data_IF_177215734502
#
_entry.id   IF_177215734502
#
_cell.length_a   1.000
_cell.length_b   1.000
_cell.length_c   1.000
_cell.angle_alpha   90.00
_cell.angle_beta   90.00
_cell.angle_gamma   90.00
#
_symmetry.space_group_name_H-M   'P 1'
#
loop_
_entity.id
_entity.type
_entity.pdbx_description
1 polymer ?
2 non-polymer ?
3 water ?
#
# COMPACT_ATOMS: atom_id res chain seq x y z
N UNK A 5 2.63 -11.34 -27.03
CA UNK A 5 3.30 -12.12 -26.00
C UNK A 5 4.46 -11.33 -25.38
N UNK A 6 4.87 -10.26 -26.06
CA UNK A 6 5.95 -9.44 -25.53
C UNK A 6 5.57 -8.80 -24.20
N UNK A 7 4.26 -8.59 -23.96
CA UNK A 7 3.79 -8.02 -22.70
C UNK A 7 4.26 -8.86 -21.50
N UNK A 8 4.41 -10.16 -21.71
CA UNK A 8 4.77 -11.10 -20.65
C UNK A 8 6.27 -11.39 -20.61
N UNK A 9 7.09 -10.49 -21.16
CA UNK A 9 8.52 -10.78 -21.32
C UNK A 9 9.24 -11.02 -20.00
N UNK A 10 8.77 -10.42 -18.91
CA UNK A 10 9.41 -10.56 -17.60
C UNK A 10 8.75 -11.62 -16.73
N UNK A 11 7.76 -12.34 -17.23
CA UNK A 11 7.03 -13.32 -16.42
C UNK A 11 7.52 -14.72 -16.71
N UNK A 12 7.26 -15.61 -15.75
CA UNK A 12 7.45 -17.04 -15.91
C UNK A 12 6.09 -17.67 -16.16
N UNK A 13 5.99 -18.48 -17.21
CA UNK A 13 4.77 -19.19 -17.50
C UNK A 13 4.69 -20.45 -16.64
N UNK A 14 3.60 -20.60 -15.90
CA UNK A 14 3.39 -21.71 -14.98
C UNK A 14 2.41 -22.69 -15.62
N UNK A 15 2.71 -23.98 -15.51
CA UNK A 15 1.78 -24.94 -16.08
C UNK A 15 0.61 -25.18 -15.13
N UNK A 16 -0.62 -25.29 -15.64
CA UNK A 16 -1.78 -25.46 -14.75
C UNK A 16 -1.69 -26.66 -13.81
N UNK A 17 -0.98 -27.72 -14.20
CA UNK A 17 -0.87 -28.89 -13.34
C UNK A 17 -0.16 -28.60 -12.04
N UNK A 18 0.53 -27.46 -11.95
CA UNK A 18 1.27 -27.08 -10.76
C UNK A 18 0.45 -26.28 -9.76
N UNK A 19 -0.78 -25.92 -10.10
CA UNK A 19 -1.59 -24.99 -9.31
C UNK A 19 -2.82 -25.73 -8.80
N UNK A 20 -3.14 -25.53 -7.53
CA UNK A 20 -4.37 -26.01 -6.93
C UNK A 20 -5.05 -24.86 -6.21
N UNK A 21 -6.30 -24.56 -6.58
CA UNK A 21 -7.06 -23.50 -5.94
C UNK A 21 -7.86 -24.10 -4.79
N UNK A 22 -7.87 -23.41 -3.66
CA UNK A 22 -8.46 -23.98 -2.45
C UNK A 22 -9.67 -23.22 -1.91
N UNK A 23 -9.55 -21.91 -1.72
CA UNK A 23 -10.62 -21.13 -1.11
C UNK A 23 -10.70 -19.76 -1.78
N UNK A 24 -11.92 -19.29 -2.01
CA UNK A 24 -12.11 -17.97 -2.63
C UNK A 24 -11.79 -16.89 -1.60
N UNK A 25 -10.92 -15.95 -1.99
CA UNK A 25 -10.56 -14.83 -1.14
C UNK A 25 -10.89 -13.48 -1.77
N UNK A 26 -11.44 -13.46 -2.97
CA UNK A 26 -11.79 -12.20 -3.64
C UNK A 26 -12.57 -12.43 -4.91
N UNK A 27 -13.26 -11.41 -5.39
CA UNK A 27 -14.08 -11.63 -6.59
C UNK A 27 -14.26 -10.33 -7.37
N UNK A 30 -12.57 -9.96 -14.09
CA UNK A 30 -13.56 -10.97 -14.57
C UNK A 30 -13.15 -12.36 -14.07
N UNK A 31 -13.43 -12.64 -12.79
CA UNK A 31 -13.09 -13.93 -12.19
C UNK A 31 -13.01 -13.81 -10.70
N UNK A 32 -12.30 -14.72 -10.09
CA UNK A 32 -12.20 -14.79 -8.63
C UNK A 32 -10.71 -14.85 -8.26
N UNK A 33 -10.43 -14.55 -7.01
CA UNK A 33 -9.11 -14.71 -6.44
C UNK A 33 -9.18 -15.82 -5.40
N UNK A 34 -8.18 -16.69 -5.40
CA UNK A 34 -8.16 -17.85 -4.55
C UNK A 34 -6.89 -17.88 -3.72
N UNK A 35 -7.02 -18.48 -2.55
CA UNK A 35 -5.83 -18.95 -1.85
C UNK A 35 -5.60 -20.37 -2.42
N UNK A 36 -4.35 -20.74 -2.67
CA UNK A 36 -4.03 -22.04 -3.19
C UNK A 36 -2.60 -22.44 -2.94
N UNK A 37 -2.15 -23.46 -3.67
CA UNK A 37 -0.81 -24.01 -3.52
C UNK A 37 -0.15 -24.12 -4.90
N UNK A 38 1.16 -23.93 -4.92
CA UNK A 38 1.95 -24.00 -6.15
C UNK A 38 3.06 -25.01 -5.99
N UNK A 39 3.15 -25.93 -6.95
CA UNK A 39 4.22 -26.96 -7.00
C UNK A 39 5.37 -26.37 -7.83
N UNK A 40 6.55 -26.23 -7.22
CA UNK A 40 7.70 -25.61 -7.89
C UNK A 40 8.82 -26.62 -8.07
N UNK A 45 6.29 -29.44 0.22
CA UNK A 45 7.23 -28.60 -0.52
C UNK A 45 6.49 -27.57 -1.36
N UNK A 46 5.18 -27.75 -1.51
CA UNK A 46 4.35 -26.78 -2.20
C UNK A 46 4.47 -25.42 -1.52
N UNK A 47 4.17 -24.37 -2.28
CA UNK A 47 4.23 -23.01 -1.75
C UNK A 47 2.82 -22.43 -1.68
N UNK A 48 2.43 -21.76 -0.61
CA UNK A 48 1.13 -21.08 -0.60
C UNK A 48 1.17 -19.88 -1.53
N UNK A 49 0.08 -19.70 -2.29
CA UNK A 49 -0.01 -18.62 -3.26
C UNK A 49 -1.42 -18.02 -3.25
N UNK A 50 -1.52 -16.82 -3.79
CA UNK A 50 -2.79 -16.22 -4.17
C UNK A 50 -2.91 -16.30 -5.69
N UNK A 51 -4.12 -16.54 -6.18
CA UNK A 51 -4.35 -16.89 -7.57
C UNK A 51 -5.53 -16.09 -8.08
N UNK A 52 -5.29 -15.18 -9.04
CA UNK A 52 -6.35 -14.39 -9.64
C UNK A 52 -6.66 -14.96 -11.01
N UNK A 53 -7.93 -15.28 -11.25
CA UNK A 53 -8.32 -15.95 -12.49
C UNK A 53 -9.08 -15.00 -13.40
N UNK A 54 -8.95 -15.25 -14.69
CA UNK A 54 -9.72 -14.56 -15.72
C UNK A 54 -10.62 -15.62 -16.33
N UNK A 55 -11.89 -15.56 -15.94
CA UNK A 55 -12.87 -16.63 -16.25
C UNK A 55 -13.50 -16.50 -17.65
N UNK A 56 -14.03 -17.61 -18.13
CA UNK A 56 -14.58 -17.67 -19.47
C UNK A 56 -15.61 -16.58 -19.69
N UNK A 57 -15.52 -15.91 -20.83
CA UNK A 57 -16.42 -14.82 -21.18
C UNK A 57 -15.80 -13.45 -21.07
N UNK A 58 -14.55 -13.36 -20.64
CA UNK A 58 -13.93 -12.07 -20.44
C UNK A 58 -13.87 -11.30 -21.74
N UNK A 59 -13.92 -9.98 -21.63
CA UNK A 59 -13.91 -9.10 -22.77
C UNK A 59 -12.48 -8.82 -23.24
N UNK A 60 -12.37 -8.22 -24.43
CA UNK A 60 -11.05 -7.81 -24.92
C UNK A 60 -10.38 -6.84 -23.95
N UNK A 61 -11.11 -5.85 -23.47
CA UNK A 61 -10.53 -4.89 -22.52
C UNK A 61 -10.05 -5.63 -21.27
N UNK A 62 -10.85 -6.58 -20.78
CA UNK A 62 -10.45 -7.32 -19.58
C UNK A 62 -9.19 -8.14 -19.83
N UNK A 63 -9.06 -8.74 -21.01
CA UNK A 63 -7.84 -9.47 -21.34
C UNK A 63 -6.62 -8.56 -21.40
N UNK A 64 -6.77 -7.39 -22.05
CA UNK A 64 -5.65 -6.45 -22.13
C UNK A 64 -5.22 -6.00 -20.74
N UNK A 65 -6.20 -5.68 -19.88
CA UNK A 65 -5.88 -5.27 -18.51
C UNK A 65 -5.26 -6.40 -17.71
N UNK A 66 -5.76 -7.62 -17.88
CA UNK A 66 -5.27 -8.75 -17.10
C UNK A 66 -3.84 -9.10 -17.47
N UNK A 67 -3.57 -9.25 -18.77
CA UNK A 67 -2.21 -9.55 -19.19
C UNK A 67 -1.27 -8.37 -18.97
N UNK A 68 -1.80 -7.14 -19.05
CA UNK A 68 -0.98 -5.99 -18.70
C UNK A 68 -0.59 -5.98 -17.24
N UNK A 69 -1.52 -6.36 -16.37
CA UNK A 69 -1.22 -6.47 -14.94
C UNK A 69 -0.17 -7.54 -14.70
N UNK A 70 -0.36 -8.72 -15.31
CA UNK A 70 0.64 -9.77 -15.19
C UNK A 70 2.00 -9.29 -15.68
N UNK A 71 2.03 -8.59 -16.80
CA UNK A 71 3.28 -8.15 -17.37
C UNK A 71 4.03 -7.17 -16.48
N UNK A 72 3.34 -6.17 -15.92
CA UNK A 72 4.03 -5.22 -15.07
C UNK A 72 4.46 -5.87 -13.76
N UNK A 73 3.65 -6.78 -13.22
CA UNK A 73 4.05 -7.45 -11.99
C UNK A 73 5.30 -8.29 -12.20
N UNK A 74 5.43 -8.91 -13.37
CA UNK A 74 6.66 -9.63 -13.67
C UNK A 74 7.84 -8.70 -13.82
N UNK A 75 7.62 -7.52 -14.40
CA UNK A 75 8.66 -6.53 -14.57
C UNK A 75 9.19 -6.07 -13.22
N UNK A 76 8.30 -5.82 -12.28
CA UNK A 76 8.73 -5.31 -10.98
C UNK A 76 9.52 -6.39 -10.27
N UNK A 77 10.69 -6.02 -9.77
CA UNK A 77 11.52 -6.94 -9.00
C UNK A 77 12.13 -6.08 -7.88
N UNK A 78 11.47 -6.10 -6.73
CA UNK A 78 11.87 -5.23 -5.63
C UNK A 78 11.43 -5.85 -4.31
N UNK A 79 12.27 -5.66 -3.29
CA UNK A 79 12.04 -6.18 -1.95
C UNK A 79 10.71 -5.76 -1.37
N UNK A 80 10.19 -4.59 -1.77
CA UNK A 80 8.98 -4.03 -1.18
C UNK A 80 7.81 -4.01 -2.14
N UNK A 81 7.81 -4.87 -3.17
CA UNK A 81 6.70 -5.03 -4.10
C UNK A 81 6.33 -6.51 -4.13
N UNK A 82 5.03 -6.80 -4.07
CA UNK A 82 4.55 -8.18 -4.06
C UNK A 82 5.17 -8.97 -5.21
N UNK A 83 5.63 -10.19 -4.89
CA UNK A 83 6.37 -11.01 -5.88
C UNK A 83 5.45 -11.92 -6.71
N UNK A 84 5.44 -11.72 -8.03
CA UNK A 84 4.73 -12.57 -8.96
C UNK A 84 5.46 -13.89 -9.09
N UNK A 85 4.79 -14.99 -8.74
CA UNK A 85 5.36 -16.30 -9.00
C UNK A 85 5.33 -16.61 -10.49
N UNK A 86 4.21 -16.31 -11.15
CA UNK A 86 4.14 -16.52 -12.58
C UNK A 86 2.73 -16.33 -13.08
N UNK A 87 2.54 -16.69 -14.34
CA UNK A 87 1.28 -16.47 -15.04
C UNK A 87 0.91 -17.74 -15.78
N UNK A 88 -0.39 -17.97 -15.90
CA UNK A 88 -0.93 -18.94 -16.84
C UNK A 88 -1.63 -18.14 -17.92
N UNK A 89 -1.04 -18.10 -19.11
CA UNK A 89 -1.61 -17.38 -20.24
C UNK A 89 -1.94 -18.29 -21.41
N UNK A 90 -1.37 -19.49 -21.45
CA UNK A 90 -1.53 -20.40 -22.58
C UNK A 90 -2.73 -21.33 -22.42
N UNK A 91 -3.38 -21.32 -21.26
CA UNK A 91 -4.52 -22.19 -21.00
C UNK A 91 -5.60 -21.36 -20.32
N UNK A 92 -6.82 -21.89 -20.35
CA UNK A 92 -7.98 -21.23 -19.75
C UNK A 92 -8.45 -22.02 -18.52
N UNK A 93 -8.78 -21.35 -17.42
CA UNK A 93 -8.72 -19.89 -17.24
C UNK A 93 -7.29 -19.39 -17.08
N UNK A 94 -7.06 -18.18 -17.54
CA UNK A 94 -5.77 -17.54 -17.30
C UNK A 94 -5.64 -17.14 -15.84
N UNK A 95 -4.40 -17.07 -15.35
CA UNK A 95 -4.16 -16.86 -13.93
C UNK A 95 -2.94 -15.98 -13.70
N UNK A 96 -3.02 -15.16 -12.65
CA UNK A 96 -1.89 -14.44 -12.08
C UNK A 96 -1.65 -15.02 -10.70
N UNK A 97 -0.42 -15.44 -10.43
CA UNK A 97 -0.10 -16.17 -9.22
C UNK A 97 0.97 -15.41 -8.46
N UNK A 98 0.68 -15.05 -7.21
CA UNK A 98 1.61 -14.30 -6.37
C UNK A 98 1.96 -15.08 -5.11
N UNK A 99 2.99 -14.59 -4.42
CA UNK A 99 3.28 -15.08 -3.08
C UNK A 99 2.11 -14.80 -2.13
N UNK A 100 2.14 -15.48 -0.98
CA UNK A 100 1.10 -15.38 0.03
C UNK A 100 1.76 -15.10 1.37
N UNK A 101 1.12 -14.22 2.16
CA UNK A 101 1.62 -13.82 3.48
C UNK A 101 0.60 -14.18 4.53
N UNK A 102 0.98 -15.05 5.46
CA UNK A 102 0.08 -15.43 6.55
C UNK A 102 -0.31 -14.22 7.40
N UNK A 103 0.58 -13.23 7.54
CA UNK A 103 0.23 -12.05 8.33
C UNK A 103 -0.79 -11.16 7.65
N UNK A 104 -0.96 -11.30 6.33
CA UNK A 104 -2.01 -10.57 5.63
C UNK A 104 -1.71 -9.10 5.41
N UNK A 105 -2.79 -8.35 5.26
CA UNK A 105 -2.74 -6.94 4.92
C UNK A 105 -2.42 -6.08 6.14
N UNK A 106 -1.68 -4.99 5.88
CA UNK A 106 -1.07 -4.19 6.93
C UNK A 106 -2.13 -3.51 7.81
N UNK A 107 -3.25 -3.07 7.24
CA UNK A 107 -4.25 -2.36 8.03
C UNK A 107 -4.84 -3.26 9.12
N UNK A 108 -5.31 -4.44 8.73
CA UNK A 108 -5.85 -5.39 9.70
C UNK A 108 -4.77 -5.85 10.68
N UNK A 109 -3.55 -6.09 10.15
CA UNK A 109 -2.42 -6.53 10.97
C UNK A 109 -2.17 -5.55 12.10
N UNK A 110 -2.07 -4.26 11.80
CA UNK A 110 -1.76 -3.30 12.86
C UNK A 110 -2.89 -3.21 13.87
N UNK A 111 -4.14 -3.25 13.41
CA UNK A 111 -5.27 -3.13 14.31
C UNK A 111 -5.34 -4.31 15.27
N UNK A 112 -4.83 -5.47 14.86
CA UNK A 112 -4.82 -6.65 15.70
C UNK A 112 -3.55 -6.76 16.55
N UNK A 113 -2.61 -5.84 16.39
CA UNK A 113 -1.35 -5.85 17.12
C UNK A 113 -1.07 -4.48 17.73
N UNK A 114 -2.14 -3.83 18.21
CA UNK A 114 -2.06 -2.46 18.70
C UNK A 114 -1.01 -2.33 19.80
N UNK A 115 -0.10 -1.39 19.61
CA UNK A 115 0.95 -1.10 20.58
C UNK A 115 2.05 -2.13 20.70
N UNK A 116 2.17 -3.08 19.78
CA UNK A 116 3.10 -4.20 19.97
C UNK A 116 4.49 -3.97 19.40
N UNK A 117 4.73 -2.86 18.71
CA UNK A 117 5.98 -2.64 18.02
C UNK A 117 6.68 -1.38 18.53
N UNK A 118 7.99 -1.34 18.29
CA UNK A 118 8.75 -0.17 18.64
C UNK A 118 8.60 0.90 17.57
N UNK A 119 8.90 2.14 17.94
CA UNK A 119 8.93 3.21 16.96
C UNK A 119 9.84 2.86 15.79
N UNK A 120 11.01 2.28 16.09
CA UNK A 120 11.94 1.95 15.02
C UNK A 120 11.36 0.90 14.08
N UNK A 121 10.63 -0.09 14.62
CA UNK A 121 9.97 -1.07 13.77
C UNK A 121 8.92 -0.40 12.88
N UNK A 122 8.11 0.51 13.43
CA UNK A 122 7.09 1.17 12.63
C UNK A 122 7.73 2.02 11.54
N UNK A 123 8.77 2.79 11.88
CA UNK A 123 9.43 3.63 10.89
C UNK A 123 10.11 2.78 9.83
N UNK A 124 10.64 1.62 10.23
CA UNK A 124 11.22 0.71 9.25
C UNK A 124 10.21 0.21 8.25
N UNK A 125 8.97 -0.04 8.69
CA UNK A 125 7.95 -0.44 7.74
C UNK A 125 7.65 0.68 6.75
N UNK A 126 7.69 1.94 7.21
CA UNK A 126 7.45 3.06 6.32
C UNK A 126 8.60 3.24 5.33
N UNK A 127 9.84 3.04 5.78
CA UNK A 127 10.96 3.11 4.83
C UNK A 127 10.78 2.08 3.72
N UNK A 128 10.35 0.87 4.08
CA UNK A 128 10.19 -0.17 3.07
C UNK A 128 9.09 0.17 2.08
N UNK A 129 7.94 0.64 2.58
CA UNK A 129 6.86 1.06 1.69
C UNK A 129 7.34 2.19 0.78
N UNK A 130 8.06 3.16 1.34
CA UNK A 130 8.59 4.26 0.54
C UNK A 130 9.54 3.77 -0.54
N UNK A 131 10.40 2.80 -0.22
CA UNK A 131 11.32 2.28 -1.23
C UNK A 131 10.56 1.58 -2.35
N UNK A 132 9.54 0.81 -2.01
CA UNK A 132 8.72 0.22 -3.05
C UNK A 132 8.07 1.27 -3.93
N UNK A 133 7.55 2.34 -3.30
CA UNK A 133 6.88 3.39 -4.07
C UNK A 133 7.88 4.18 -4.92
N UNK A 134 9.09 4.43 -4.40
CA UNK A 134 10.10 5.09 -5.21
C UNK A 134 10.39 4.27 -6.46
N UNK A 135 10.48 2.95 -6.30
CA UNK A 135 10.71 2.07 -7.43
C UNK A 135 9.57 2.17 -8.45
N UNK A 136 8.32 2.09 -7.97
CA UNK A 136 7.18 2.18 -8.89
C UNK A 136 7.18 3.51 -9.63
N UNK A 137 7.37 4.60 -8.91
CA UNK A 137 7.35 5.91 -9.55
C UNK A 137 8.47 6.03 -10.59
N UNK A 138 9.66 5.53 -10.26
CA UNK A 138 10.80 5.56 -11.19
C UNK A 138 10.54 4.72 -12.42
N UNK A 139 9.84 3.60 -12.25
CA UNK A 139 9.42 2.75 -13.36
C UNK A 139 8.24 3.34 -14.13
N UNK A 140 7.82 4.56 -13.76
CA UNK A 140 6.70 5.26 -14.40
C UNK A 140 5.37 4.54 -14.21
N UNK A 141 5.18 3.97 -13.03
CA UNK A 141 3.91 3.35 -12.67
C UNK A 141 3.26 4.15 -11.54
N UNK A 142 2.05 4.65 -11.79
CA UNK A 142 1.27 5.37 -10.79
C UNK A 142 0.32 4.37 -10.14
N UNK A 143 0.38 4.28 -8.81
CA UNK A 143 -0.38 3.24 -8.13
C UNK A 143 -1.88 3.54 -8.09
N UNK A 144 -2.23 4.76 -7.66
CA UNK A 144 -3.61 5.28 -7.57
C UNK A 144 -4.39 4.82 -6.35
N UNK A 145 -3.98 3.75 -5.67
CA UNK A 145 -4.76 3.20 -4.56
C UNK A 145 -3.86 2.81 -3.40
N UNK A 146 -2.88 3.66 -3.08
CA UNK A 146 -1.95 3.33 -2.01
C UNK A 146 -2.65 3.55 -0.67
N UNK A 147 -2.72 2.50 0.14
CA UNK A 147 -3.40 2.50 1.42
C UNK A 147 -2.89 1.28 2.16
N UNK A 148 -2.98 1.28 3.49
CA UNK A 148 -2.47 0.14 4.24
C UNK A 148 -3.16 -1.16 3.83
N UNK A 149 -4.42 -1.11 3.40
CA UNK A 149 -5.10 -2.32 3.00
C UNK A 149 -4.49 -2.97 1.76
N UNK A 150 -3.68 -2.22 0.99
CA UNK A 150 -3.03 -2.74 -0.19
C UNK A 150 -1.56 -3.08 0.04
N UNK A 151 -1.15 -3.27 1.29
CA UNK A 151 0.23 -3.59 1.63
C UNK A 151 0.21 -4.90 2.41
N UNK A 152 1.03 -5.86 1.99
CA UNK A 152 1.16 -7.13 2.68
C UNK A 152 2.38 -7.11 3.59
N UNK A 153 2.30 -7.85 4.69
CA UNK A 153 3.38 -7.92 5.67
C UNK A 153 3.89 -9.35 5.72
N UNK A 154 5.20 -9.54 5.49
CA UNK A 154 5.76 -10.88 5.59
C UNK A 154 6.21 -11.20 7.02
N UNK A 155 6.75 -12.40 7.21
CA UNK A 155 7.17 -12.82 8.55
C UNK A 155 8.45 -12.15 9.02
N UNK A 156 9.08 -11.33 8.18
CA UNK A 156 10.18 -10.48 8.60
C UNK A 156 9.74 -9.04 8.82
N UNK A 157 8.43 -8.78 8.89
CA UNK A 157 7.88 -7.43 9.01
C UNK A 157 8.15 -6.57 7.77
N UNK A 158 8.51 -7.20 6.66
CA UNK A 158 8.76 -6.47 5.42
C UNK A 158 7.43 -6.20 4.74
N UNK A 159 7.21 -4.96 4.37
CA UNK A 159 5.98 -4.54 3.72
C UNK A 159 6.14 -4.61 2.21
N UNK A 160 5.13 -5.18 1.55
CA UNK A 160 5.13 -5.37 0.10
C UNK A 160 3.93 -4.65 -0.47
N UNK A 161 4.19 -3.60 -1.25
CA UNK A 161 3.13 -2.88 -1.93
C UNK A 161 2.46 -3.81 -2.93
N UNK A 162 1.12 -3.81 -2.91
CA UNK A 162 0.28 -4.64 -3.76
C UNK A 162 -0.87 -3.77 -4.27
N UNK A 163 -1.74 -4.35 -5.08
CA UNK A 163 -2.98 -3.65 -5.45
C UNK A 163 -4.08 -4.70 -5.57
N UNK A 164 -4.97 -4.72 -4.60
CA UNK A 164 -6.03 -5.71 -4.58
C UNK A 164 -7.29 -5.23 -5.27
N UNK A 165 -7.23 -4.09 -5.96
CA UNK A 165 -8.43 -3.47 -6.48
C UNK A 165 -9.13 -2.69 -5.38
N UNK A 166 -10.22 -2.02 -5.76
CA UNK A 166 -10.95 -1.25 -4.77
C UNK A 166 -11.68 -2.20 -3.82
N UNK A 167 -11.87 -1.73 -2.58
CA UNK A 167 -12.53 -2.52 -1.54
C UNK A 167 -13.94 -2.97 -1.92
N UNK A 183 -17.14 -1.02 -6.10
CA UNK A 183 -15.82 -0.49 -5.81
C UNK A 183 -15.83 0.80 -5.01
N UNK A 184 -15.29 0.74 -3.81
CA UNK A 184 -15.28 1.89 -2.90
C UNK A 184 -14.16 2.84 -3.30
N UNK A 185 -14.51 4.10 -3.62
CA UNK A 185 -13.52 5.10 -4.00
C UNK A 185 -12.80 5.61 -2.75
N UNK A 186 -11.47 5.52 -2.68
CA UNK A 186 -10.75 5.82 -1.43
C UNK A 186 -10.46 7.30 -1.26
N UNK A 187 -11.53 8.08 -1.08
CA UNK A 187 -11.42 9.53 -1.03
C UNK A 187 -10.39 9.99 0.00
N UNK A 188 -10.45 9.44 1.21
CA UNK A 188 -9.59 9.98 2.27
C UNK A 188 -8.12 9.60 2.12
N UNK A 189 -7.78 8.77 1.13
CA UNK A 189 -6.38 8.50 0.79
C UNK A 189 -5.92 9.27 -0.44
N UNK A 190 -6.80 10.01 -1.10
CA UNK A 190 -6.52 10.50 -2.45
C UNK A 190 -6.22 12.00 -2.43
N UNK A 191 -5.22 12.40 -3.22
CA UNK A 191 -4.82 13.81 -3.27
C UNK A 191 -5.93 14.65 -3.89
N UNK A 192 -6.00 15.94 -3.54
CA UNK A 192 -7.08 16.79 -4.08
C UNK A 192 -7.13 16.84 -5.59
N UNK A 193 -5.99 16.90 -6.28
CA UNK A 193 -6.04 17.02 -7.74
C UNK A 193 -6.52 15.74 -8.39
N UNK A 194 -6.29 14.60 -7.74
CA UNK A 194 -6.76 13.34 -8.27
C UNK A 194 -8.27 13.22 -8.11
N UNK A 195 -8.80 13.67 -6.97
CA UNK A 195 -10.24 13.69 -6.80
C UNK A 195 -10.90 14.69 -7.74
N UNK A 196 -10.32 15.89 -7.86
CA UNK A 196 -11.06 16.98 -8.49
C UNK A 196 -11.00 16.92 -10.01
N UNK A 197 -9.89 16.45 -10.59
CA UNK A 197 -9.81 16.40 -12.04
C UNK A 197 -9.11 15.15 -12.58
N UNK A 198 -9.00 14.10 -11.77
CA UNK A 198 -8.49 12.81 -12.21
C UNK A 198 -7.01 12.85 -12.56
N UNK A 199 -6.26 13.76 -11.95
CA UNK A 199 -4.81 13.85 -12.15
C UNK A 199 -4.11 12.93 -11.15
N UNK A 200 -3.90 11.69 -11.56
CA UNK A 200 -3.17 10.70 -10.77
C UNK A 200 -1.73 10.66 -11.26
N UNK A 201 -0.80 10.95 -10.36
CA UNK A 201 0.64 10.92 -10.66
C UNK A 201 1.36 10.37 -9.45
N UNK A 202 2.69 10.26 -9.57
CA UNK A 202 3.45 9.85 -8.40
C UNK A 202 3.36 10.88 -7.28
N UNK A 203 3.02 12.13 -7.58
CA UNK A 203 2.81 13.11 -6.52
C UNK A 203 1.47 12.93 -5.79
N UNK A 204 0.44 12.42 -6.47
CA UNK A 204 -0.75 12.05 -5.72
C UNK A 204 -0.51 10.76 -4.93
N UNK A 205 0.34 9.86 -5.43
CA UNK A 205 0.75 8.74 -4.61
C UNK A 205 1.49 9.19 -3.35
N UNK A 206 2.25 10.29 -3.43
CA UNK A 206 2.93 10.80 -2.24
C UNK A 206 1.93 11.25 -1.18
N UNK A 207 0.85 11.92 -1.60
CA UNK A 207 -0.22 12.25 -0.67
C UNK A 207 -0.73 11.00 0.03
N UNK A 208 -1.05 9.97 -0.76
CA UNK A 208 -1.53 8.72 -0.18
C UNK A 208 -0.49 8.13 0.78
N UNK A 209 0.79 8.19 0.42
CA UNK A 209 1.83 7.69 1.31
C UNK A 209 1.80 8.41 2.65
N UNK A 210 1.56 9.72 2.66
CA UNK A 210 1.44 10.42 3.93
C UNK A 210 0.30 9.86 4.78
N UNK A 211 -0.84 9.56 4.14
CA UNK A 211 -1.93 8.92 4.87
C UNK A 211 -1.51 7.55 5.40
N UNK A 212 -0.80 6.76 4.59
CA UNK A 212 -0.28 5.48 5.06
C UNK A 212 0.64 5.66 6.26
N UNK A 213 1.49 6.70 6.23
CA UNK A 213 2.32 6.96 7.40
C UNK A 213 1.47 7.15 8.64
N UNK A 214 0.39 7.92 8.53
CA UNK A 214 -0.50 8.12 9.65
C UNK A 214 -1.18 6.81 10.08
N UNK A 215 -1.63 6.00 9.11
CA UNK A 215 -2.19 4.69 9.44
C UNK A 215 -1.21 3.84 10.22
N UNK A 216 0.06 3.80 9.79
CA UNK A 216 1.04 2.97 10.48
C UNK A 216 1.27 3.49 11.90
N UNK A 217 1.49 4.79 12.06
CA UNK A 217 1.85 5.33 13.35
C UNK A 217 0.70 5.29 14.35
N UNK A 218 -0.55 5.14 13.88
CA UNK A 218 -1.72 5.01 14.75
C UNK A 218 -2.18 3.57 14.91
N UNK A 219 -1.44 2.60 14.38
CA UNK A 219 -1.87 1.19 14.40
C UNK A 219 -3.21 1.01 13.69
N UNK A 220 -3.36 1.65 12.54
CA UNK A 220 -4.52 1.39 11.71
C UNK A 220 -5.77 2.15 12.06
N UNK A 221 -5.65 3.33 12.66
CA UNK A 221 -6.84 4.13 12.86
C UNK A 221 -7.41 4.58 11.53
N UNK A 222 -8.72 4.80 11.51
CA UNK A 222 -9.37 5.25 10.30
C UNK A 222 -9.01 6.71 10.07
N UNK A 223 -8.40 7.06 8.94
CA UNK A 223 -8.10 8.47 8.67
C UNK A 223 -9.36 9.31 8.79
N UNK A 224 -9.26 10.40 9.56
CA UNK A 224 -10.33 11.37 9.78
C UNK A 224 -11.50 10.81 10.57
N UNK A 225 -11.36 9.61 11.15
CA UNK A 225 -12.35 9.01 12.05
C UNK A 225 -13.71 8.99 11.35
N UNK A 226 -14.76 9.48 11.97
CA UNK A 226 -16.10 9.33 11.45
C UNK A 226 -16.47 10.39 10.42
N UNK A 227 -15.56 11.30 10.05
CA UNK A 227 -15.93 12.28 9.05
C UNK A 227 -16.34 11.58 7.76
N UNK A 228 -17.39 12.09 7.11
CA UNK A 228 -17.80 11.55 5.82
C UNK A 228 -16.82 11.99 4.75
N UNK A 229 -16.93 11.37 3.57
CA UNK A 229 -16.05 11.72 2.46
C UNK A 229 -16.15 13.20 2.12
N UNK A 230 -17.37 13.74 2.06
CA UNK A 230 -17.51 15.16 1.75
C UNK A 230 -16.90 16.02 2.85
N UNK A 231 -17.08 15.64 4.11
CA UNK A 231 -16.50 16.37 5.23
C UNK A 231 -14.98 16.36 5.18
N UNK A 232 -14.39 15.23 4.76
CA UNK A 232 -12.93 15.16 4.65
C UNK A 232 -12.43 16.14 3.58
N UNK A 233 -13.06 16.11 2.41
CA UNK A 233 -12.64 17.01 1.34
C UNK A 233 -12.81 18.46 1.75
N UNK A 234 -13.91 18.78 2.44
CA UNK A 234 -14.13 20.15 2.90
C UNK A 234 -13.06 20.56 3.92
N UNK A 235 -12.74 19.65 4.85
CA UNK A 235 -11.70 19.95 5.84
C UNK A 235 -10.36 20.21 5.17
N UNK A 236 -10.00 19.37 4.20
CA UNK A 236 -8.73 19.54 3.49
C UNK A 236 -8.71 20.89 2.77
N UNK A 237 -9.81 21.23 2.09
CA UNK A 237 -9.87 22.50 1.38
C UNK A 237 -9.83 23.68 2.35
N UNK A 238 -10.41 23.53 3.53
CA UNK A 238 -10.37 24.58 4.53
C UNK A 238 -9.00 24.71 5.20
N UNK A 239 -8.06 23.81 4.92
CA UNK A 239 -6.71 23.90 5.46
C UNK A 239 -6.41 22.97 6.61
N UNK A 240 -7.38 22.22 7.09
CA UNK A 240 -7.15 21.28 8.18
C UNK A 240 -6.37 20.07 7.69
N UNK A 241 -5.60 19.47 8.61
CA UNK A 241 -4.85 18.25 8.31
C UNK A 241 -4.95 17.33 9.51
N UNK A 242 -4.73 16.04 9.28
CA UNK A 242 -4.77 15.07 10.37
C UNK A 242 -3.80 15.50 11.48
N UNK A 243 -4.20 15.37 12.74
CA UNK A 243 -3.32 15.72 13.86
C UNK A 243 -2.29 14.62 14.09
N UNK A 244 -1.33 14.92 14.94
CA UNK A 244 -0.28 13.95 15.15
C UNK A 244 -0.83 12.72 15.86
N UNK A 245 -0.35 11.53 15.49
CA UNK A 245 -0.63 10.33 16.28
C UNK A 245 0.00 10.47 17.66
N UNK A 246 -0.49 9.65 18.60
CA UNK A 246 0.13 9.57 19.91
C UNK A 246 1.54 8.99 19.78
N UNK A 247 2.44 9.52 20.61
CA UNK A 247 3.81 8.97 20.74
C UNK A 247 4.61 9.02 19.44
N UNK A 248 4.33 10.01 18.56
CA UNK A 248 4.90 9.99 17.22
C UNK A 248 6.15 10.85 17.16
N UNK A 249 7.24 10.36 16.57
CA UNK A 249 8.42 11.21 16.37
C UNK A 249 8.08 12.48 15.60
N UNK A 250 8.63 13.59 16.08
CA UNK A 250 8.44 14.88 15.43
C UNK A 250 8.80 14.82 13.95
N UNK A 251 9.94 14.19 13.62
CA UNK A 251 10.39 14.16 12.23
C UNK A 251 9.40 13.42 11.34
N UNK A 252 8.76 12.38 11.88
CA UNK A 252 7.82 11.59 11.11
C UNK A 252 6.55 12.39 10.84
N UNK A 253 6.06 13.12 11.83
CA UNK A 253 4.87 13.94 11.58
C UNK A 253 5.20 15.08 10.61
N UNK A 254 6.38 15.70 10.77
CA UNK A 254 6.78 16.72 9.80
C UNK A 254 6.77 16.17 8.37
N UNK A 255 7.27 14.95 8.19
CA UNK A 255 7.33 14.37 6.87
C UNK A 255 5.93 14.10 6.31
N UNK A 256 5.05 13.49 7.12
CA UNK A 256 3.72 13.21 6.59
C UNK A 256 2.99 14.52 6.25
N UNK A 257 3.19 15.56 7.06
CA UNK A 257 2.55 16.85 6.78
C UNK A 257 2.95 17.39 5.42
N UNK A 258 4.22 17.25 5.05
CA UNK A 258 4.68 17.77 3.77
C UNK A 258 4.16 16.94 2.58
N UNK A 259 3.80 15.69 2.81
CA UNK A 259 3.11 14.91 1.79
C UNK A 259 1.72 15.46 1.50
N UNK A 260 1.15 16.24 2.42
CA UNK A 260 -0.21 16.73 2.29
C UNK A 260 -0.27 18.19 1.86
N UNK A 261 0.77 18.69 1.19
CA UNK A 261 0.72 20.02 0.63
C UNK A 261 -0.33 20.06 -0.48
N UNK A 262 -1.15 21.12 -0.48
CA UNK A 262 -2.15 21.27 -1.53
C UNK A 262 -1.50 21.36 -2.89
N UNK A 263 -0.40 22.11 -2.99
CA UNK A 263 0.28 22.32 -4.27
C UNK A 263 1.14 21.09 -4.56
N UNK A 264 0.76 20.37 -5.61
CA UNK A 264 1.43 19.12 -5.99
C UNK A 264 2.94 19.29 -6.07
N UNK A 265 3.41 20.37 -6.67
CA UNK A 265 4.83 20.52 -6.93
C UNK A 265 5.63 20.71 -5.65
N UNK A 266 4.98 21.09 -4.55
CA UNK A 266 5.70 21.32 -3.30
C UNK A 266 5.92 20.04 -2.50
N UNK A 267 5.22 18.96 -2.81
CA UNK A 267 5.37 17.72 -2.06
C UNK A 267 6.76 17.11 -2.30
N UNK A 268 7.30 16.39 -1.33
CA UNK A 268 8.56 15.68 -1.58
C UNK A 268 8.34 14.63 -2.68
N UNK A 269 9.42 14.31 -3.41
CA UNK A 269 9.37 13.15 -4.26
C UNK A 269 9.66 11.91 -3.43
N UNK A 270 9.36 10.73 -3.97
CA UNK A 270 9.65 9.51 -3.22
C UNK A 270 11.13 9.38 -2.90
N UNK A 271 12.01 9.88 -3.77
CA UNK A 271 13.43 9.83 -3.45
C UNK A 271 13.74 10.61 -2.17
N UNK A 272 13.07 11.77 -1.99
CA UNK A 272 13.28 12.55 -0.78
C UNK A 272 12.76 11.80 0.44
N UNK A 273 11.60 11.16 0.29
CA UNK A 273 11.00 10.42 1.41
C UNK A 273 11.89 9.27 1.82
N UNK A 274 12.35 8.47 0.86
CA UNK A 274 13.22 7.34 1.18
C UNK A 274 14.49 7.81 1.88
N UNK A 275 15.10 8.87 1.36
CA UNK A 275 16.33 9.38 1.92
C UNK A 275 16.15 9.82 3.36
N UNK A 276 15.07 10.57 3.63
CA UNK A 276 14.81 11.05 4.98
C UNK A 276 14.58 9.89 5.94
N UNK A 277 13.72 8.94 5.55
CA UNK A 277 13.42 7.81 6.43
C UNK A 277 14.66 6.97 6.70
N UNK A 278 15.49 6.77 5.68
CA UNK A 278 16.73 6.01 5.86
C UNK A 278 17.67 6.73 6.84
N UNK A 279 17.79 8.05 6.71
CA UNK A 279 18.69 8.79 7.58
C UNK A 279 18.19 8.82 9.02
N UNK A 280 16.86 8.90 9.20
CA UNK A 280 16.31 8.87 10.55
C UNK A 280 16.56 7.53 11.22
N UNK A 281 16.36 6.44 10.49
CA UNK A 281 16.60 5.11 11.03
C UNK A 281 18.08 4.92 11.35
N UNK A 282 18.95 5.43 10.49
CA UNK A 282 20.38 5.21 10.67
C UNK A 282 20.98 6.08 11.77
N UNK A 283 20.30 7.16 12.15
CA UNK A 283 20.66 7.99 13.31
C UNK A 283 19.46 7.94 14.25
N UNK A 284 19.24 6.82 14.93
CA UNK A 284 17.94 6.57 15.57
C UNK A 284 17.60 7.51 16.72
N UNK A 285 18.58 8.18 17.33
CA UNK A 285 18.24 9.20 18.32
C UNK A 285 17.37 10.30 17.72
N UNK A 286 17.42 10.49 16.39
CA UNK A 286 16.58 11.49 15.74
C UNK A 286 15.10 11.23 15.94
N UNK A 287 14.70 9.99 16.22
CA UNK A 287 13.31 9.61 16.39
C UNK A 287 12.84 9.76 17.83
N UNK A 288 13.73 10.12 18.75
CA UNK A 288 13.37 10.22 20.19
C UNK A 288 12.61 11.52 20.48
N UNK A 289 12.79 12.53 19.66
CA UNK A 289 12.06 13.78 19.86
C UNK A 289 10.63 13.58 19.38
N UNK A 290 9.67 13.73 20.27
CA UNK A 290 8.27 13.43 19.96
C UNK A 290 7.47 14.69 19.70
N UNK A 291 6.56 14.61 18.74
CA UNK A 291 5.61 15.68 18.52
C UNK A 291 4.59 15.72 19.65
N UNK A 292 4.21 16.93 20.06
CA UNK A 292 3.15 17.11 21.05
C UNK A 292 1.85 16.51 20.53
N UNK A 293 1.12 15.81 21.39
CA UNK A 293 -0.19 15.26 21.07
C UNK A 293 -1.27 16.11 21.70
N UNK A 294 -2.32 16.41 20.93
CA UNK A 294 -3.41 17.24 21.42
C UNK A 294 -4.49 16.35 22.02
N UNK A 295 -4.67 16.35 23.34
CA UNK A 295 -5.68 15.46 23.94
C UNK A 295 -7.08 15.94 23.61
N UNK A 296 -7.96 15.00 23.34
CA UNK A 296 -9.37 15.30 23.15
C UNK A 296 -10.14 15.29 24.45
N UNK A 297 -9.54 14.78 25.52
CA UNK A 297 -10.25 14.49 26.75
C UNK A 297 -9.40 14.91 27.94
N UNK A 298 -10.04 15.56 28.90
CA UNK A 298 -9.40 16.04 30.11
C UNK A 298 -9.58 15.00 31.21
N UNK A 299 -8.50 14.66 31.90
CA UNK A 299 -8.58 13.90 33.13
C UNK A 299 -7.82 14.68 34.21
N UNK A 300 -8.55 15.16 35.21
CA UNK A 300 -7.97 15.94 36.29
C UNK A 300 -7.80 15.04 37.51
N UNK A 301 -6.57 14.95 38.01
CA UNK A 301 -6.23 14.09 39.14
C UNK A 301 -5.14 14.79 39.95
N UNK A 302 -5.08 14.54 41.27
CA UNK A 302 -4.05 15.15 42.12
C UNK A 302 -2.64 14.70 41.75
X LIG B 1 -3.08 -10.69 -8.24
X LIG B 1 -3.00 -11.39 -7.03
X LIG B 1 -2.51 -10.70 -5.91
X LIG B 1 -2.07 -9.38 -6.03
X LIG B 1 -2.15 -8.66 -7.23
X LIG B 1 -2.64 -9.36 -8.34
X LIG B 1 -1.64 -7.35 -7.26
X LIG B 1 -1.01 -5.49 -8.70
X LIG B 1 0.10 -5.00 -7.99
X LIG B 1 0.69 -3.76 -8.29
X LIG B 1 0.17 -3.00 -9.35
X LIG B 1 -0.91 -3.48 -10.07
X LIG B 1 -1.50 -4.72 -9.76
X LIG B 1 -3.42 -12.74 -6.93
X LIG B 1 -3.13 -11.31 -3.68
X LIG B 1 -3.26 -11.70 -1.38
X LIG B 1 -5.05 -10.82 -2.54
X LIG B 1 -1.44 -12.60 -0.17
X LIG B 1 -2.33 -12.69 1.78
X LIG B 1 -3.25 -12.20 0.95
X LIG B 1 -6.97 -10.00 -3.80
X LIG B 1 -8.47 -10.13 -3.68
X LIG B 1 -8.97 -9.41 -2.45
X LIG B 1 -8.40 -10.11 -1.23
X LIG B 1 -6.89 -9.98 -1.22
X LIG B 1 1.78 -3.26 -7.54
X LIG B 1 2.65 -4.20 -7.29
X LIG B 1 2.41 -2.29 -8.18
X LIG B 1 1.35 -2.76 -6.39
X LIG B 1 -1.60 -6.71 -8.47
X LIG B 1 -2.37 -11.41 -4.77
X LIG B 1 -2.58 -11.75 -2.52
X LIG B 1 -4.51 -11.24 -1.38
X LIG B 1 -4.37 -10.87 -3.69
X LIG B 1 -2.69 -12.13 -0.25
X LIG B 1 -1.22 -12.94 1.09
X LIG B 1 -6.29 -10.33 -2.53
X LIG B 1 -1.12 -6.89 -6.23
X LIG B 1 -8.93 -9.51 -0.04
#
# INVERSE_FOLDING_TARGET
>A
GDPNQAVLKFTTEIHPSCVTRQKVIGAGEFGEVYKGMLKTSSGKKEVPVAIKTLKAGYTEKQRVDFLGEAGIMGQFSHHNIIRLEGVISKYKPMMIITEYMENGALDKFLREKDGEFSVLQLVGMLRGIAAGMKYLANMNYVHRDLAARNILVNSNLVCKVSDFGLSRVLEDDPEATYTTSGGKIPIRWTAPEAISYRKFTSASDVWSFGIVMWEVMTYGERPYWELSNHEVMKAINDGFRLPTPMDCPSAIYQLMMQCWQQERARRPKFADIVSILDKLIRAPDSLKTLADFDPRVSIRLPSTSG
>B hetero
1 HOK CAA CAB CAC CAD CAE CAF CAG CAJ CAK CAL CAM CAN CAO CAP CAR CAT CAV CAY CBA CBB CBD CBE CBF CBG CBH CBJ FBK FBL FBM NAH NAQ NAS NAU NAW NAX NAZ NBC OAI OBI
#
